data_IF_264749418969
#
_entry.id   IF_264749418969
#
_cell.length_a   1.000
_cell.length_b   1.000
_cell.length_c   1.000
_cell.angle_alpha   90.00
_cell.angle_beta   90.00
_cell.angle_gamma   90.00
#
_symmetry.space_group_name_H-M   'P 1'
#
loop_
_entity.id
_entity.type
_entity.pdbx_description
1 polymer ?
#
# COMPACT_ATOMS: atom_id res chain seq x y z
N UNK A 1 19.78 25.14 1.46
CA UNK A 1 19.19 25.13 0.85
C UNK A 1 17.90 24.30 1.73
N UNK A 2 16.88 24.70 2.40
CA UNK A 2 15.75 23.64 3.00
C UNK A 2 15.00 22.75 2.00
N UNK A 3 14.93 21.77 2.03
CA UNK A 3 13.86 20.51 1.60
C UNK A 3 12.72 21.26 0.84
N UNK A 4 12.22 21.65 -0.92
CA UNK A 4 11.25 22.35 -0.91
C UNK A 4 11.84 24.19 -1.28
N UNK A 5 12.87 24.70 -0.67
CA UNK A 5 13.10 25.69 -1.39
C UNK A 5 13.37 25.66 -2.54
N UNK A 6 13.25 26.15 -3.65
CA UNK A 6 13.43 26.63 -5.26
C UNK A 6 13.81 27.70 -5.49
N UNK A 7 15.59 27.49 -5.92
CA UNK A 7 16.01 28.76 -6.60
C UNK A 7 15.24 29.74 -7.48
N UNK A 8 15.19 30.82 -7.52
CA UNK A 8 14.77 31.47 -8.40
C UNK A 8 14.35 30.89 -9.49
N UNK A 9 13.52 31.00 -10.83
CA UNK A 9 13.55 30.66 -11.95
C UNK A 9 13.89 28.96 -11.84
N UNK A 10 13.55 28.06 -11.22
CA UNK A 10 13.55 26.77 -11.61
C UNK A 10 12.34 26.20 -10.44
N UNK A 11 11.64 25.00 -11.04
CA UNK A 11 10.74 24.55 -10.48
C UNK A 11 11.25 23.28 -9.62
N UNK A 12 10.39 22.46 -8.73
CA UNK A 12 10.56 20.99 -8.13
C UNK A 12 10.27 20.21 -8.85
N UNK A 13 10.79 19.61 -9.96
CA UNK A 13 10.19 18.35 -10.58
C UNK A 13 10.06 16.88 -9.92
N UNK A 14 9.22 15.83 -9.88
CA UNK A 14 9.63 14.66 -9.37
C UNK A 14 9.46 13.77 -10.58
N UNK A 15 10.29 13.64 -11.38
CA UNK A 15 10.68 12.55 -12.91
C UNK A 15 10.12 11.21 -12.64
N UNK A 16 10.17 10.53 -10.84
CA UNK A 16 9.47 9.44 -10.88
C UNK A 16 8.22 8.94 -10.36
N UNK A 17 7.32 10.23 -10.85
CA UNK A 17 5.62 10.27 -10.24
C UNK A 17 5.43 10.29 -11.83
N UNK A 18 5.94 10.65 -12.86
CA UNK A 18 5.74 10.66 -14.36
C UNK A 18 5.90 9.09 -15.30
N UNK A 19 6.95 8.69 -15.23
CA UNK A 19 6.98 7.54 -15.18
C UNK A 19 6.14 6.48 -14.98
N UNK A 20 5.55 5.94 -16.09
CA UNK A 20 4.50 5.31 -16.54
C UNK A 20 4.74 3.63 -15.71
N UNK A 21 5.77 3.33 -15.34
CA UNK A 21 5.88 2.19 -14.45
C UNK A 21 5.40 2.52 -13.41
N UNK A 22 5.73 3.39 -12.48
CA UNK A 22 5.66 4.71 -11.17
C UNK A 22 4.13 4.63 -11.25
N UNK A 23 3.31 5.11 -11.81
CA UNK A 23 1.82 5.36 -11.98
C UNK A 23 1.20 3.30 -11.73
N UNK A 24 1.67 2.97 -12.73
CA UNK A 24 1.23 1.83 -12.30
C UNK A 24 1.61 0.93 -11.35
N UNK A 25 2.35 1.00 -10.83
CA UNK A 25 2.59 0.44 -9.50
C UNK A 25 1.94 1.01 -8.92
N UNK A 26 1.67 2.10 -8.72
CA UNK A 26 0.89 3.18 -7.63
C UNK A 26 -0.59 2.92 -7.57
N UNK A 27 -0.80 2.68 -8.58
CA UNK A 27 -2.38 2.01 -8.69
C UNK A 27 -2.62 0.39 -8.17
N UNK A 28 -1.30 -0.71 -8.55
CA UNK A 28 -1.58 -1.83 -8.34
C UNK A 28 -1.34 -2.01 -7.03
N UNK A 29 -0.65 -1.09 -6.04
CA UNK A 29 -0.47 -1.53 -4.93
C UNK A 29 -1.81 -0.57 -3.84
N UNK A 30 -2.39 0.24 -4.91
CA UNK A 30 -3.61 0.71 -4.10
C UNK A 30 -4.87 -0.36 -4.22
N UNK A 31 -5.06 -0.70 -5.11
CA UNK A 31 -5.69 -1.79 -5.81
C UNK A 31 -5.70 -2.92 -4.68
N UNK A 32 -4.38 -3.62 -4.49
CA UNK A 32 -3.93 -4.62 -3.50
C UNK A 32 -4.47 -4.35 -2.26
N UNK A 33 -4.68 -2.92 -1.54
CA UNK A 33 -4.60 -2.67 -0.39
C UNK A 33 -6.44 -2.72 -0.35
N UNK A 34 -6.90 -2.11 -0.87
CA UNK A 34 -8.04 -2.59 -0.88
C UNK A 34 -9.29 -3.58 -1.20
N UNK A 35 -8.38 -4.50 -2.14
CA UNK A 35 -8.47 -5.95 -1.22
C UNK A 35 -8.39 -6.61 -0.82
N UNK A 36 -7.17 -6.02 0.01
CA UNK A 36 -7.35 -6.45 1.62
C UNK A 36 -8.10 -5.76 2.49
N UNK A 37 -8.80 -4.62 2.71
CA UNK A 37 -9.25 -3.92 3.40
C UNK A 37 -10.55 -4.83 3.02
N UNK A 38 -10.79 -4.83 2.06
CA UNK A 38 -12.62 -4.86 1.48
C UNK A 38 -12.54 -7.09 2.26
N UNK A 39 -11.24 -8.12 2.22
CA UNK A 39 -11.33 -9.05 2.81
C UNK A 39 -11.40 -9.08 4.17
N UNK A 40 -10.49 -8.31 4.90
CA UNK A 40 -10.13 -8.40 5.78
C UNK A 40 -11.84 -7.77 6.67
N UNK A 41 -12.57 -6.88 6.43
CA UNK A 41 -13.59 -6.25 6.29
C UNK A 41 -14.80 -7.47 6.07
N UNK A 42 -14.73 -8.33 5.63
CA UNK A 42 -15.62 -9.48 4.69
C UNK A 42 -15.43 -10.94 6.40
N UNK A 43 -13.97 -11.04 6.69
CA UNK A 43 -14.32 -11.81 7.58
C UNK A 43 -14.47 -11.44 9.04
N UNK A 44 -13.90 -10.54 8.85
CA UNK A 44 -14.69 -9.57 10.33
C UNK A 44 -15.89 -9.19 10.97
N UNK A 45 -16.53 -9.11 9.81
CA UNK A 45 -18.26 -8.89 9.67
C UNK A 45 -18.95 -10.67 9.36
N UNK A 46 -18.36 -11.16 8.96
CA UNK A 46 -18.88 -12.76 8.70
C UNK A 46 -18.63 -13.33 10.36
N UNK A 47 -17.14 -12.97 10.48
CA UNK A 47 -17.34 -13.70 11.95
C UNK A 47 -17.56 -13.64 13.01
N UNK A 48 -18.15 -12.38 12.79
CA UNK A 48 -18.16 -11.31 13.92
C UNK A 48 -18.21 -11.72 15.86
N UNK A 49 -19.67 -12.61 15.47
CA UNK A 49 -20.45 -13.60 16.49
C UNK A 49 -19.44 -14.24 17.36
N UNK A 50 -18.35 -15.38 16.46
CA UNK A 50 -18.08 -16.14 17.76
C UNK A 50 -16.37 -15.90 17.33
N UNK A 51 -15.72 -14.25 17.00
CA UNK A 51 -14.57 -14.28 17.11
C UNK A 51 -13.96 -14.65 18.77
N UNK A 52 -13.38 -15.38 18.47
CA UNK A 52 -12.56 -15.46 19.91
C UNK A 52 -11.87 -14.09 20.72
N UNK A 53 -12.29 -13.80 21.59
CA UNK A 53 -12.12 -12.45 22.75
C UNK A 53 -13.29 -11.73 21.97
N UNK A 54 -14.48 -12.39 21.47
CA UNK A 54 -15.78 -11.14 21.99
C UNK A 54 -15.49 -10.12 20.87
N UNK A 55 -16.66 -9.18 21.03
CA UNK A 55 -16.85 -7.73 20.41
C UNK A 55 -15.39 -6.94 20.47
N UNK A 56 -14.54 -7.35 21.41
CA UNK A 56 -13.08 -6.19 21.21
C UNK A 56 -12.01 -7.07 20.35
N UNK A 57 -12.32 -8.06 19.97
CA UNK A 57 -11.27 -8.84 18.90
C UNK A 57 -11.59 -8.42 17.66
N UNK A 58 -13.37 -8.31 17.03
CA UNK A 58 -14.28 -7.49 15.90
C UNK A 58 -13.63 -6.26 15.58
N UNK A 59 -13.55 -5.77 16.88
CA UNK A 59 -12.94 -3.84 16.23
C UNK A 59 -11.44 -4.12 16.34
N UNK A 60 -10.66 -5.08 16.79
CA UNK A 60 -9.43 -5.10 16.60
C UNK A 60 -9.15 -5.11 14.76
N UNK A 61 -9.80 -6.22 14.30
CA UNK A 61 -10.04 -6.48 13.21
C UNK A 61 -10.62 -5.50 11.99
N UNK A 62 -11.42 -4.62 12.73
CA UNK A 62 -12.08 -3.40 12.16
C UNK A 62 -11.06 -2.47 12.19
N UNK A 63 -9.78 -2.43 12.26
CA UNK A 63 -9.32 -1.12 13.17
C UNK A 63 -7.94 -1.60 11.78
N UNK A 64 -7.71 -3.29 11.81
CA UNK A 64 -6.77 -3.66 10.61
C UNK A 64 -7.39 -3.06 9.80
N UNK A 65 -8.89 -3.51 9.05
CA UNK A 65 -9.50 -2.66 7.63
C UNK A 65 -9.40 -1.22 7.40
N UNK A 66 -9.41 -0.14 8.35
CA UNK A 66 -9.41 1.02 8.45
C UNK A 66 -8.43 1.54 8.19
N UNK A 67 -6.99 0.76 8.85
CA UNK A 67 -5.29 1.03 8.30
C UNK A 67 -5.19 0.90 6.52
N UNK A 68 -5.63 -0.41 6.56
CA UNK A 68 -4.97 -0.59 4.45
C UNK A 68 -6.28 0.25 4.10
N UNK A 69 -7.48 1.27 4.35
CA UNK A 69 -7.93 1.82 3.48
C UNK A 69 -6.92 2.98 3.16
N UNK A 70 -6.97 3.57 4.73
CA UNK A 70 -6.28 4.41 5.12
C UNK A 70 -4.79 4.51 4.15
N UNK A 71 -4.19 3.54 4.17
CA UNK A 71 -2.94 3.08 3.78
C UNK A 71 -3.22 3.43 1.69
N UNK A 72 -4.32 2.67 1.52
CA UNK A 72 -4.42 3.00 0.00
C UNK A 72 -4.93 4.68 -0.42
N UNK A 73 -5.24 5.42 0.17
CA UNK A 73 -5.36 6.18 0.50
C UNK A 73 -4.14 7.37 0.16
N UNK A 74 -3.27 6.87 1.62
CA UNK A 74 -1.91 7.59 1.49
C UNK A 74 -1.30 7.46 -0.06
N UNK A 75 -1.14 6.32 -0.90
CA UNK A 75 -0.16 5.61 -1.97
C UNK A 75 -1.24 6.48 -2.74
N UNK A 76 -2.18 6.78 -2.87
CA UNK A 76 -2.99 7.22 -4.18
C UNK A 76 -2.49 8.97 -4.49
N UNK A 77 -1.96 9.15 -3.07
CA UNK A 77 -1.54 10.81 -2.81
C UNK A 77 0.14 10.35 -2.61
N UNK A 78 0.79 9.75 -3.39
CA UNK A 78 2.03 9.56 -3.87
C UNK A 78 3.17 9.30 -1.94
N UNK A 79 2.27 9.14 -1.30
CA UNK A 79 3.10 9.36 -0.03
C UNK A 79 4.10 7.90 0.46
N UNK A 80 5.17 8.13 -0.12
CA UNK A 80 6.41 6.98 -0.17
C UNK A 80 6.46 6.37 1.02
N UNK A 81 6.14 7.19 2.50
CA UNK A 81 6.51 6.91 3.56
C UNK A 81 5.62 5.55 4.01
N UNK A 82 4.61 5.73 3.82
CA UNK A 82 3.63 4.34 3.89
C UNK A 82 3.91 2.79 3.40
N UNK A 83 4.46 2.79 2.52
CA UNK A 83 5.54 1.28 1.98
C UNK A 83 5.77 -0.02 2.36
N UNK A 84 6.96 1.29 3.07
CA UNK A 84 7.85 0.44 4.34
C UNK A 84 6.76 -0.33 5.64
N UNK A 85 5.64 0.48 6.06
CA UNK A 85 4.74 0.24 6.90
C UNK A 85 4.03 -0.40 6.35
N UNK A 86 3.27 -0.58 5.60
CA UNK A 86 2.45 -1.45 4.81
C UNK A 86 3.14 -2.18 4.71
N UNK A 87 4.36 -3.16 4.12
CA UNK A 87 4.86 -4.32 4.17
C UNK A 87 5.16 -4.81 5.68
N UNK A 88 5.30 -4.33 6.78
CA UNK A 88 5.86 -4.60 7.69
C UNK A 88 4.43 -4.84 8.60
N UNK A 89 3.19 -3.81 7.97
CA UNK A 89 1.93 -4.82 8.70
C UNK A 89 1.51 -5.64 7.78
N UNK A 90 1.33 -5.91 6.84
CA UNK A 90 1.20 -7.15 5.89
C UNK A 90 1.99 -8.92 6.57
N UNK A 91 3.03 -8.11 7.25
CA UNK A 91 4.21 -9.31 7.43
C UNK A 91 3.07 -9.79 8.81
N UNK A 92 3.03 -8.89 9.27
CA UNK A 92 2.24 -9.43 10.84
C UNK A 92 0.87 -9.55 10.50
N UNK A 93 0.31 -9.23 9.66
CA UNK A 93 -1.34 -9.86 9.16
C UNK A 93 -1.32 -11.31 8.35
N UNK A 94 0.12 -11.44 7.43
CA UNK A 94 0.31 -12.62 7.43
C UNK A 94 0.28 -14.27 8.11
N UNK A 95 1.17 -13.44 8.93
CA UNK A 95 1.56 -14.30 10.26
C UNK A 95 0.53 -14.81 11.01
N UNK A 96 -0.77 -13.72 11.30
CA UNK A 96 -1.97 -14.15 11.87
C UNK A 96 -2.63 -14.70 11.24
N UNK A 97 -2.94 -14.64 9.77
CA UNK A 97 -3.62 -15.37 8.80
C UNK A 97 -3.37 -16.85 8.97
N UNK A 98 -1.81 -17.10 8.86
CA UNK A 98 -1.12 -18.74 8.91
C UNK A 98 -1.74 -19.35 9.88
N UNK A 99 -1.04 -18.94 11.73
CA UNK A 99 -1.66 -19.34 12.10
C UNK A 99 -3.08 -19.42 13.24
N UNK A 100 -4.04 -19.08 12.57
CA UNK A 100 -5.41 -18.24 12.55
C UNK A 100 -6.37 -19.49 11.59
N UNK A 101 -5.72 -19.52 10.53
CA UNK A 101 -6.59 -20.37 9.55
C UNK A 101 -7.24 -21.67 9.97
N UNK A 102 -6.41 -22.39 10.26
CA UNK A 102 -6.87 -24.18 11.03
C UNK A 102 -8.18 -24.04 11.80
N UNK A 103 -7.80 -22.30 12.73
CA UNK A 103 -8.86 -22.62 13.94
C UNK A 103 -10.31 -22.49 13.36
N UNK A 104 -10.61 -21.73 11.75
CA UNK A 104 -11.64 -22.00 11.15
C UNK A 104 -12.50 -22.69 10.56
N UNK A 105 -11.35 -24.09 10.13
CA UNK A 105 -11.71 -25.35 9.62
C UNK A 105 -12.08 -26.27 10.57
N UNK A 106 -11.45 -25.99 12.25
CA UNK A 106 -11.80 -26.83 12.93
C UNK A 106 -13.41 -26.93 13.07
N UNK A 107 -13.79 -26.15 13.47
CA UNK A 107 -15.52 -25.31 14.04
C UNK A 107 -16.35 -25.72 12.90
N UNK A 108 -15.99 -26.05 11.74
CA UNK A 108 -17.12 -26.74 10.62
C UNK A 108 -17.33 -28.56 11.08
N UNK A 109 -17.52 -28.35 12.49
CA UNK A 109 -18.02 -29.28 13.23
C UNK A 109 -19.51 -29.30 14.15
N UNK A 110 -20.42 -30.48 14.60
CA UNK A 110 -21.31 -30.09 15.09
C UNK A 110 -21.21 -29.88 16.36
N UNK A 111 -22.26 -29.09 16.71
CA UNK A 111 -22.58 -28.56 18.04
C UNK A 111 -21.87 -26.68 18.06
N UNK A 112 -20.93 -26.29 17.20
CA UNK A 112 -20.54 -24.73 17.39
C UNK A 112 -21.49 -23.54 16.44
N UNK A 113 -21.87 -22.87 17.21
CA UNK A 113 -22.81 -21.78 16.89
C UNK A 113 -21.91 -21.40 15.51
N UNK A 114 -22.86 -21.41 14.76
CA UNK A 114 -22.36 -20.91 13.22
C UNK A 114 -22.13 -18.62 13.31
N UNK A 115 -21.24 -18.68 12.48
CA UNK A 115 -21.33 -17.16 12.02
C UNK A 115 -22.19 -16.91 11.45
N UNK A 116 -21.96 -15.66 10.52
CA UNK A 116 -22.98 -14.86 9.92
C UNK A 116 -22.50 -15.62 8.32
N UNK A 117 -21.19 -16.03 8.14
CA UNK A 117 -20.84 -16.42 6.76
C UNK A 117 -20.37 -18.07 7.32
N UNK A 118 -20.29 -18.97 6.63
CA UNK A 118 -20.04 -20.63 7.10
C UNK A 118 -18.38 -20.69 7.53
N UNK A 119 -18.12 -21.43 8.53
CA UNK A 119 -16.64 -21.26 9.33
C UNK A 119 -16.08 -21.84 8.31
N UNK A 120 -15.65 -22.26 7.42
CA UNK A 120 -15.26 -22.77 6.33
C UNK A 120 -14.63 -22.22 5.65
N UNK A 121 -15.71 -21.03 5.04
CA UNK A 121 -15.79 -19.80 3.82
C UNK A 121 -14.53 -19.26 4.78
N UNK A 122 -14.85 -18.73 5.63
CA UNK A 122 -14.29 -17.78 6.36
C UNK A 122 -12.60 -18.42 6.88
N UNK A 123 -12.25 -19.45 6.55
CA UNK A 123 -11.23 -20.04 6.51
C UNK A 123 -10.58 -20.15 5.51
N UNK A 124 -11.19 -20.42 4.12
CA UNK A 124 -10.70 -20.00 3.63
C UNK A 124 -10.03 -18.57 2.74
N UNK A 125 -10.98 -17.54 3.34
CA UNK A 125 -10.91 -16.78 3.17
C UNK A 125 -9.51 -15.80 4.06
N UNK A 126 -9.35 -16.41 4.78
CA UNK A 126 -7.73 -15.93 5.46
C UNK A 126 -7.30 -16.85 5.09
N UNK A 127 -6.82 -17.74 4.22
CA UNK A 127 -6.10 -18.12 3.82
C UNK A 127 -5.53 -17.10 2.48
N UNK A 128 -6.65 -16.56 1.47
CA UNK A 128 -6.58 -16.07 0.81
C UNK A 128 -5.79 -14.41 1.21
N UNK A 129 -6.54 -13.97 2.47
CA UNK A 129 -5.73 -12.88 2.77
C UNK A 129 -4.22 -13.17 3.29
N UNK A 130 -3.98 -14.02 3.66
CA UNK A 130 -2.83 -14.55 4.11
C UNK A 130 -1.50 -14.27 2.96
N UNK A 131 -2.24 -15.22 1.53
CA UNK A 131 -1.21 -15.02 0.50
C UNK A 131 -1.23 -13.54 -0.40
N UNK A 132 -2.48 -13.17 0.22
CA UNK A 132 -2.57 -11.61 -0.49
C UNK A 132 -1.10 -10.82 0.16
N UNK A 133 -1.06 -10.75 1.61
CA UNK A 133 -0.19 -10.55 1.77
C UNK A 133 1.20 -10.34 1.61
N UNK A 134 1.48 -11.83 1.30
CA UNK A 134 2.66 -12.07 0.50
C UNK A 134 2.64 -11.06 -0.35
N UNK A 135 1.96 -10.68 -1.55
CA UNK A 135 1.80 -9.89 -2.89
C UNK A 135 1.90 -8.50 -2.61
N UNK A 136 1.28 -8.20 -1.26
CA UNK A 136 1.25 -6.78 -0.87
C UNK A 136 3.00 -6.38 -0.57
N UNK A 137 2.90 -7.39 0.16
CA UNK A 137 4.98 -7.09 1.08
C UNK A 137 6.03 -7.13 -0.32
N UNK A 138 5.79 -7.70 -1.28
CA UNK A 138 6.72 -7.93 -2.43
C UNK A 138 6.28 -6.39 -3.49
N UNK A 139 5.15 -6.08 -3.36
CA UNK A 139 4.53 -5.04 -4.29
C UNK A 139 5.10 -3.75 -3.53
N UNK A 140 4.60 -3.51 -2.32
CA UNK A 140 5.05 -2.08 -1.12
C UNK A 140 6.46 -2.17 -1.22
N UNK A 141 7.55 -3.58 -0.85
CA UNK A 141 9.17 -3.25 -1.49
C UNK A 141 9.72 -2.86 -2.92
N UNK A 142 8.96 -3.41 -3.64
CA UNK A 142 9.15 -2.73 -5.25
C UNK A 142 9.02 -1.62 -5.38
N UNK A 143 8.10 -1.05 -4.87
CA UNK A 143 7.18 0.75 -5.24
C UNK A 143 8.42 1.50 -4.04
N UNK A 144 8.80 0.90 -3.21
CA UNK A 144 9.68 1.48 -2.10
C UNK A 144 10.84 2.13 -2.89
N UNK A 145 11.42 1.30 -3.41
CA UNK A 145 12.78 1.22 -4.13
C UNK A 145 12.97 2.03 -5.93
N UNK A 146 11.44 2.52 -5.92
CA UNK A 146 11.42 3.39 -7.53
C UNK A 146 11.64 4.57 -7.05
N UNK A 147 11.55 5.31 -5.39
CA UNK A 147 12.29 6.23 -5.42
C UNK A 147 11.34 7.38 -5.85
N UNK A 148 10.16 7.30 -5.49
CA UNK A 148 9.12 8.49 -5.83
C UNK A 148 9.16 10.00 -4.84
N UNK A 149 10.23 10.00 -4.24
CA UNK A 149 10.64 10.99 -2.96
C UNK A 149 11.82 12.22 -4.18
N UNK A 150 12.57 11.53 -4.91
CA UNK A 150 13.50 12.22 -5.97
C UNK A 150 12.67 13.58 -6.22
N UNK A 151 13.60 15.20 -6.32
CA UNK A 151 12.82 16.15 -6.67
C UNK A 151 14.20 16.29 -7.30
N UNK A 152 14.23 17.01 -8.48
CA UNK A 152 15.55 17.64 -9.18
C UNK A 152 14.73 19.10 -9.48
N UNK A 153 15.62 20.00 -9.89
CA UNK A 153 15.50 21.12 -9.40
C UNK A 153 15.69 21.33 -11.17
N UNK A 154 15.05 21.96 -11.93
CA UNK A 154 15.05 22.57 -12.86
C UNK A 154 14.66 23.68 -13.75
N UNK A 155 14.96 24.04 -14.55
CA UNK A 155 14.95 25.61 -15.04
C UNK A 155 13.37 26.32 -15.56
N UNK A 156 12.29 26.68 -15.28
CA UNK A 156 11.41 27.32 -15.89
C UNK A 156 11.32 26.78 -17.09
N UNK A 157 10.50 25.87 -17.65
CA UNK A 157 10.21 25.85 -19.44
C UNK A 157 11.68 26.00 -19.92
N UNK A 158 12.53 24.83 -19.04
CA UNK A 158 13.38 23.58 -19.98
C UNK A 158 12.42 22.23 -20.68
N UNK A 159 11.55 22.36 -20.76
CA UNK A 159 10.66 20.83 -20.82
C UNK A 159 11.27 20.02 -20.95
N UNK A 160 10.67 18.92 -22.22
CA UNK A 160 11.23 17.35 -22.70
C UNK A 160 12.94 16.82 -22.91
N UNK A 161 13.75 18.82 -23.24
CA UNK A 161 14.89 19.12 -23.31
C UNK A 161 16.02 18.49 -22.43
N UNK A 162 15.68 18.47 -21.32
CA UNK A 162 16.42 19.21 -19.89
C UNK A 162 17.01 17.51 -19.73
N UNK A 163 16.70 16.25 -19.95
CA UNK A 163 17.42 15.22 -19.80
C UNK A 163 17.91 14.26 -20.91
N UNK A 164 17.80 14.52 -22.01
CA UNK A 164 17.84 13.70 -23.14
C UNK A 164 19.38 14.58 -23.99
N UNK A 165 20.60 14.75 -23.05
CA UNK A 165 21.35 14.91 -23.71
C UNK A 165 21.52 16.36 -24.35
N UNK A 166 20.74 17.38 -23.86
CA UNK A 166 20.94 18.95 -24.31
C UNK A 166 21.65 19.52 -25.34
N UNK A 167 22.14 19.02 -26.65
CA UNK A 167 23.25 19.41 -27.72
C UNK A 167 23.63 21.33 -26.66
N UNK A 168 24.55 21.72 -26.47
CA UNK A 168 25.07 23.15 -25.84
C UNK A 168 24.61 23.83 -26.89
N UNK A 169 23.49 24.59 -26.35
CA UNK A 169 22.34 25.78 -27.21
C UNK A 169 23.75 26.29 -26.62
N UNK A 170 23.88 27.17 -28.02
CA UNK A 170 24.64 28.68 -28.12
C UNK A 170 23.52 29.64 -27.64
N UNK A 171 24.40 30.03 -26.05
CA UNK A 171 23.22 31.29 -25.19
C UNK A 171 24.31 31.53 -24.04
N UNK A 172 24.89 32.34 -24.12
CA UNK A 172 25.06 33.52 -23.00
C UNK A 172 25.78 32.70 -21.44
N UNK A 173 26.77 33.75 -21.56
CA UNK A 173 27.72 33.24 -20.21
C UNK A 173 27.08 33.49 -18.64
N UNK A 174 27.63 32.16 -17.44
CA UNK A 174 26.82 32.63 -16.55
C UNK A 174 27.68 33.61 -15.99
N UNK A 175 26.90 34.50 -14.71
CA UNK A 175 28.06 35.36 -14.05
C UNK A 175 28.25 34.63 -13.41
N UNK A 176 29.30 34.88 -12.32
CA UNK A 176 29.91 34.43 -11.12
C UNK A 176 28.80 34.57 -9.93
#
# INVERSE_FOLDING_TARGET
MAVGQVRPGYELWRPNREKASSVTMKWLIVVLLLATAALAALITIGGWTVLKGGAGMGVVCGIYALLYLLFAYRVARWSRGVLPLTAALSMILAILCAVGAESWFERDKSGFTEPLLPSSLIGVLVIVLGLLQIIVIAAALYGFNQNWHVEEERPIGSGEDYGAGAAPGNGAPQPA
#
